data_IF_430918097911
#
_entry.id   IF_430918097911
#
_cell.length_a   1.000
_cell.length_b   1.000
_cell.length_c   1.000
_cell.angle_alpha   90.00
_cell.angle_beta   90.00
_cell.angle_gamma   90.00
#
_symmetry.space_group_name_H-M   'P 1'
#
loop_
_entity.id
_entity.type
_entity.pdbx_description
1 polymer ?
#
# COMPACT_ATOMS: atom_id res chain seq x y z
N UNK A 1 8.69 14.45 15.15
CA UNK A 1 9.53 13.71 14.35
C UNK A 1 10.99 14.33 15.08
N UNK A 2 12.18 13.13 15.05
CA UNK A 2 13.61 13.20 15.60
C UNK A 2 14.06 14.20 14.14
N UNK A 3 14.28 15.46 14.38
CA UNK A 3 15.05 16.40 13.44
C UNK A 3 16.81 15.91 12.68
N UNK A 4 17.08 15.59 13.98
CA UNK A 4 18.52 15.00 14.06
C UNK A 4 18.60 13.87 13.34
N UNK A 5 17.67 12.74 12.78
CA UNK A 5 17.92 11.42 12.00
C UNK A 5 18.07 12.20 10.72
N UNK A 6 17.43 13.44 10.11
CA UNK A 6 17.95 13.74 8.77
C UNK A 6 16.70 13.13 8.06
N UNK A 7 16.04 12.38 8.64
CA UNK A 7 14.74 11.15 7.40
C UNK A 7 14.08 11.84 6.31
N UNK A 8 14.71 11.22 4.85
CA UNK A 8 13.85 12.30 3.88
C UNK A 8 12.29 11.36 3.98
N UNK A 9 11.30 11.97 3.19
CA UNK A 9 10.32 10.75 2.74
C UNK A 9 10.75 10.15 1.49
N UNK A 10 11.02 10.55 0.45
CA UNK A 10 11.85 9.91 -0.32
C UNK A 10 12.40 8.38 0.36
N UNK A 11 13.41 8.53 1.60
CA UNK A 11 13.70 7.24 2.21
C UNK A 11 12.84 6.82 3.15
N UNK A 12 12.06 7.20 4.21
CA UNK A 12 11.14 6.23 4.77
C UNK A 12 10.31 5.56 4.10
N UNK A 13 9.84 6.69 2.80
CA UNK A 13 8.44 5.83 1.64
C UNK A 13 9.55 5.02 0.93
N UNK A 14 10.56 5.03 0.99
CA UNK A 14 11.24 3.76 -0.65
C UNK A 14 10.71 2.54 0.29
N UNK A 15 10.84 1.66 -1.34
CA UNK A 15 10.64 0.04 -1.57
C UNK A 15 9.25 -0.06 -1.30
N UNK A 16 7.80 0.97 -1.96
CA UNK A 16 6.73 0.49 -1.77
C UNK A 16 6.66 -0.77 -2.02
N UNK A 17 6.61 -1.40 -3.27
CA UNK A 17 6.22 -3.07 -3.62
C UNK A 17 6.41 -3.98 -2.35
N UNK A 18 7.46 -3.59 -1.67
CA UNK A 18 8.18 -4.35 -0.11
C UNK A 18 6.83 -4.09 0.72
N UNK A 19 6.59 -2.49 1.06
CA UNK A 19 5.64 -2.28 1.61
C UNK A 19 3.71 -2.53 1.29
N UNK A 20 4.13 -2.26 0.51
CA UNK A 20 2.45 -3.07 0.20
C UNK A 20 2.47 -4.50 0.18
N UNK A 21 3.13 -5.51 0.42
CA UNK A 21 3.27 -6.60 0.62
C UNK A 21 2.36 -7.25 1.19
N UNK A 22 1.78 -8.75 1.65
CA UNK A 22 0.70 -9.41 1.97
C UNK A 22 0.91 -8.86 3.76
N UNK A 23 2.54 -9.43 3.86
CA UNK A 23 2.90 -9.66 5.15
C UNK A 23 3.92 -8.64 5.78
N UNK A 24 3.97 -7.78 5.07
CA UNK A 24 4.72 -6.54 5.56
C UNK A 24 3.32 -5.26 6.31
N UNK A 25 4.48 -3.88 5.96
CA UNK A 25 4.31 -2.92 7.44
C UNK A 25 2.94 -2.35 6.59
N UNK A 26 1.78 -2.37 5.35
CA UNK A 26 0.69 -1.62 5.40
C UNK A 26 -0.37 -2.41 5.28
N UNK A 27 -0.32 -3.45 4.60
CA UNK A 27 -1.37 -4.88 4.09
C UNK A 27 -1.01 -5.68 5.22
N UNK A 28 0.23 -6.18 5.81
CA UNK A 28 0.15 -6.97 6.90
C UNK A 28 -0.20 -6.59 8.22
N UNK A 29 -0.18 -5.31 8.28
CA UNK A 29 -0.87 -4.52 9.84
C UNK A 29 -2.28 -4.47 9.83
N UNK A 30 -2.91 -4.58 8.30
CA UNK A 30 -4.52 -3.75 8.12
C UNK A 30 -5.25 -5.37 8.45
N UNK A 31 -4.56 -6.35 7.52
CA UNK A 31 -4.77 -7.94 7.92
C UNK A 31 -5.00 -7.92 9.37
N UNK A 32 -3.57 -8.16 9.54
CA UNK A 32 -3.61 -8.41 11.73
C UNK A 32 -4.49 -7.90 11.99
N UNK A 33 -5.14 -5.99 12.21
CA UNK A 33 -5.81 -5.75 12.70
C UNK A 33 -7.35 -6.38 12.50
N UNK A 34 -7.94 -6.64 11.51
CA UNK A 34 -9.03 -7.08 10.69
C UNK A 34 -8.89 -8.70 11.72
N UNK A 35 -8.19 -9.63 11.56
CA UNK A 35 -8.20 -10.87 12.32
C UNK A 35 -8.15 -10.74 13.78
N UNK A 36 -8.04 -9.19 14.36
CA UNK A 36 -8.01 -9.08 15.42
C UNK A 36 -9.30 -8.50 16.03
N UNK A 37 -10.22 -8.15 15.28
CA UNK A 37 -11.54 -6.95 15.39
C UNK A 37 -10.92 -5.95 15.50
N UNK A 38 -10.30 -5.44 15.22
CA UNK A 38 -9.74 -3.84 15.21
C UNK A 38 -9.61 -3.26 13.69
N UNK A 39 -10.85 -2.34 13.67
CA UNK A 39 -10.98 -1.52 12.34
C UNK A 39 -9.56 -0.85 11.46
N UNK A 40 -8.75 -1.19 10.75
CA UNK A 40 -7.63 -0.19 10.48
C UNK A 40 -8.06 1.09 9.25
N UNK A 41 -8.93 1.78 9.63
CA UNK A 41 -9.68 2.82 8.80
C UNK A 41 -8.13 3.14 8.14
N UNK A 42 -7.15 3.95 8.95
CA UNK A 42 -5.89 4.82 8.59
C UNK A 42 -5.11 4.18 7.45
N UNK A 43 -4.98 2.62 7.83
CA UNK A 43 -4.50 1.82 6.72
C UNK A 43 -4.99 1.51 5.44
N UNK A 44 -6.54 1.18 5.57
CA UNK A 44 -7.15 0.94 4.29
C UNK A 44 -6.77 2.49 3.17
N UNK A 45 -6.95 3.56 3.67
CA UNK A 45 -6.88 4.70 3.09
C UNK A 45 -5.31 5.34 2.86
N UNK A 46 -4.50 4.67 3.60
CA UNK A 46 -3.29 4.54 2.92
C UNK A 46 -2.21 3.99 1.71
N UNK A 47 -3.16 2.49 1.97
CA UNK A 47 -2.35 1.49 0.77
C UNK A 47 -3.03 1.79 -0.98
N UNK A 48 -3.88 2.72 -0.82
CA UNK A 48 -3.97 3.43 -2.40
C UNK A 48 -2.93 4.25 -2.90
N UNK A 49 -2.49 5.08 -1.23
CA UNK A 49 -1.79 6.48 -1.39
C UNK A 49 -0.19 5.59 -1.77
N UNK A 50 0.16 4.16 -1.18
CA UNK A 50 1.52 3.63 -1.81
C UNK A 50 1.85 3.64 -2.96
N UNK A 51 0.47 3.30 -3.72
CA UNK A 51 0.45 3.32 -5.42
C UNK A 51 0.35 4.37 -5.65
N UNK A 52 0.31 5.35 -5.05
CA UNK A 52 1.14 6.55 -5.56
C UNK A 52 2.14 7.52 -5.61
N UNK A 53 2.76 6.90 -4.38
CA UNK A 53 4.11 7.18 -4.13
C UNK A 53 5.21 7.31 -4.86
N UNK A 54 6.23 8.55 -5.52
CA UNK A 54 7.44 8.20 -6.72
C UNK A 54 8.10 9.45 -6.44
N UNK A 55 8.92 8.32 -5.32
CA UNK A 55 10.80 8.88 -4.98
C UNK A 55 11.12 8.74 -6.38
N UNK A 56 12.00 9.72 -6.79
CA UNK A 56 13.19 10.14 -7.98
C UNK A 56 14.23 8.51 -7.33
N UNK A 57 14.43 7.50 -8.16
CA UNK A 57 15.25 6.55 -7.97
C UNK A 57 14.93 5.61 -7.81
N UNK A 58 13.65 5.04 -7.41
CA UNK A 58 13.47 4.02 -6.41
C UNK A 58 12.88 3.02 -7.72
N UNK A 59 13.25 1.74 -7.75
CA UNK A 59 13.22 1.16 -9.07
C UNK A 59 11.65 0.18 -8.90
N UNK A 60 11.37 0.10 -7.26
CA UNK A 60 10.25 -0.58 -6.84
C UNK A 60 9.18 0.77 -7.12
N UNK A 61 9.46 1.56 -7.43
CA UNK A 61 8.02 2.67 -7.37
C UNK A 61 7.81 2.82 -9.02
N UNK A 62 8.91 2.44 -9.53
CA UNK A 62 8.69 2.87 -11.18
C UNK A 62 8.04 1.62 -11.41
N UNK A 63 8.68 0.16 -11.11
CA UNK A 63 7.72 -0.97 -11.11
C UNK A 63 5.93 -0.79 -11.05
N UNK A 64 5.53 -0.15 -9.92
CA UNK A 64 4.02 0.08 -9.71
C UNK A 64 3.60 0.67 -10.54
N UNK A 65 4.65 2.06 -11.39
CA UNK A 65 4.14 2.67 -12.27
C UNK A 65 4.00 2.76 -13.50
N UNK A 66 4.89 1.57 -14.04
CA UNK A 66 4.98 1.11 -15.28
C UNK A 66 3.36 -0.02 -14.88
N UNK A 67 2.52 -0.40 -14.20
CA UNK A 67 2.05 -1.56 -13.93
C UNK A 67 0.51 -0.39 -13.43
N UNK A 68 0.48 0.15 -13.12
CA UNK A 68 -0.45 1.27 -12.96
C UNK A 68 -0.85 1.97 -13.71
N UNK A 69 0.00 2.53 -15.06
CA UNK A 69 0.30 2.80 -16.05
C UNK A 69 -0.97 1.87 -17.45
N UNK A 70 -1.42 0.62 -17.14
CA UNK A 70 -1.59 0.05 -17.89
C UNK A 70 -2.83 -0.75 -17.24
N UNK A 71 -2.98 -0.81 -15.48
CA UNK A 71 -4.06 -1.71 -14.89
C UNK A 71 -4.35 -0.80 -13.79
N UNK A 72 -5.58 -1.40 -13.61
CA UNK A 72 -6.12 -0.98 -12.12
C UNK A 72 -5.50 -0.93 -10.92
N UNK A 73 -5.80 -0.64 -9.98
CA UNK A 73 -5.75 -0.66 -8.41
C UNK A 73 -6.18 -1.81 -7.68
N UNK A 74 -7.69 -2.23 -8.21
CA UNK A 74 -7.97 -3.99 -8.31
C UNK A 74 -6.79 -4.95 -8.45
N UNK A 75 -6.70 -4.81 -9.99
CA UNK A 75 -5.03 -5.87 -9.94
C UNK A 75 -4.24 -5.39 -9.53
N UNK A 76 -4.17 -4.01 -9.11
CA UNK A 76 -2.05 -3.94 -8.42
C UNK A 76 -2.48 -4.91 -6.89
N UNK A 77 -3.90 -4.41 -6.58
CA UNK A 77 -3.53 -5.17 -5.18
C UNK A 77 -3.94 -6.73 -5.22
N UNK A 78 -4.11 -7.64 -6.46
CA UNK A 78 -3.89 -8.55 -6.60
C UNK A 78 -2.55 -9.00 -6.44
N UNK A 79 -1.68 -8.10 -7.58
CA UNK A 79 -0.43 -8.15 -8.23
C UNK A 79 0.83 -8.30 -6.88
N UNK A 80 0.40 -6.94 -6.34
CA UNK A 80 1.46 -6.37 -5.04
C UNK A 80 1.52 -6.83 -3.82
N UNK A 81 -0.26 -7.14 -3.40
CA UNK A 81 -0.53 -7.15 -2.13
C UNK A 81 -1.01 -8.60 -1.90
N UNK A 82 -1.23 -9.51 -3.17
CA UNK A 82 -1.98 -10.95 -2.94
C UNK A 82 -3.09 -10.71 -1.81
N UNK A 83 -4.12 -9.96 -2.49
CA UNK A 83 -4.83 -9.91 -1.95
C UNK A 83 -6.05 -10.12 -2.82
N UNK A 84 -6.77 -11.65 -2.62
CA UNK A 84 -8.27 -12.10 -3.31
C UNK A 84 -9.20 -10.90 -3.18
N UNK A 85 -10.00 -10.90 -3.86
CA UNK A 85 -11.69 -10.50 -4.48
C UNK A 85 -12.37 -10.94 -3.27
N UNK A 86 -12.40 -11.80 -2.50
CA UNK A 86 -12.99 -12.55 -1.72
C UNK A 86 -12.56 -11.84 -0.12
N UNK A 87 -11.45 -11.25 -0.35
CA UNK A 87 -10.89 -11.14 1.17
C UNK A 87 -11.64 -9.59 1.45
N UNK A 88 -11.94 -9.32 3.01
CA UNK A 88 -12.58 -8.02 3.05
C UNK A 88 -11.73 -6.75 3.02
N UNK A 89 -10.40 -6.96 3.43
CA UNK A 89 -9.65 -5.50 2.90
C UNK A 89 -9.66 -5.37 1.63
N UNK A 90 -9.64 -6.52 0.53
CA UNK A 90 -9.31 -6.29 -0.88
C UNK A 90 -10.72 -4.51 -1.38
N UNK A 91 -12.05 -5.19 -0.78
CA UNK A 91 -13.22 -4.80 -0.83
C UNK A 91 -13.38 -3.45 0.00
N UNK A 92 -12.82 -3.18 1.22
CA UNK A 92 -12.74 -2.33 2.33
C UNK A 92 -11.89 -1.16 1.55
N UNK A 93 -10.40 -1.70 0.55
CA UNK A 93 -9.61 -0.93 0.22
C UNK A 93 -9.91 0.26 -1.55
N UNK A 94 -10.84 -0.51 -1.88
CA UNK A 94 -12.03 -0.38 -3.35
C UNK A 94 -12.97 0.86 -3.42
N UNK A 95 -13.50 0.77 -1.86
CA UNK A 95 -14.76 1.62 -1.55
C UNK A 95 -14.03 2.76 -0.93
N UNK A 96 -12.95 3.05 -0.43
CA UNK A 96 -12.45 4.39 0.07
C UNK A 96 -11.82 5.09 -1.55
N UNK A 97 -11.95 4.88 -2.56
CA UNK A 97 -11.41 5.70 -3.33
C UNK A 97 -12.89 6.34 -4.30
N UNK A 98 -14.09 5.37 -4.29
CA UNK A 98 -15.07 5.93 -4.65
C UNK A 98 -16.02 7.00 -4.00
N UNK A 99 -15.35 7.38 -2.62
CA UNK A 99 -15.97 7.76 -1.64
C UNK A 99 -15.74 9.36 -1.35
#
# INVERSE_FOLDING_TARGET
ANTLLGDTIARVGGDPVRKLARSDRLVGAALFCLENGVNPNILIKTIPLGFTFRPEGDPSAKDIQSFMAEHTLAEALEKFCSLSQEEPLYSLILKEIHG
#
